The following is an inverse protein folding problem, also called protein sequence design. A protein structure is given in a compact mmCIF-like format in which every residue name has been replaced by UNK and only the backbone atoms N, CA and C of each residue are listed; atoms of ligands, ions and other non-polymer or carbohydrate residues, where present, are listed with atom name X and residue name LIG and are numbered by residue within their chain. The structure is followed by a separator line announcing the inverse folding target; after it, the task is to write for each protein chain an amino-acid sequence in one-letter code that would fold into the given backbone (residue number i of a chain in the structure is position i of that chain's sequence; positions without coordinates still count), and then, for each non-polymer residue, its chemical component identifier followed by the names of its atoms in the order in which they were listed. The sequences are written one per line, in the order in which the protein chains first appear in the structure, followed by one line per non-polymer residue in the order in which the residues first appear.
data_IF_849333733756
#
_entry.id   IF_849333733756
#
_cell.length_a   1.000
_cell.length_b   1.000
_cell.length_c   1.000
_cell.angle_alpha   90.00
_cell.angle_beta   90.00
_cell.angle_gamma   90.00
#
_symmetry.space_group_name_H-M   'P 1'
#
loop_
_entity.id
_entity.type
_entity.pdbx_description
1 polymer ?
#
# COMPACT_ATOMS: atom_id res chain seq x y z
N UNK A 1 14.87 -3.63 5.40
CA UNK A 1 13.75 -4.47 5.12
C UNK A 1 12.72 -4.05 4.59
N UNK A 2 12.33 -4.84 3.74
CA UNK A 2 10.73 -5.12 2.99
C UNK A 2 9.86 -4.51 3.67
N UNK A 3 8.71 -3.26 3.15
CA UNK A 3 7.57 -2.80 4.08
C UNK A 3 6.30 -3.89 4.04
N UNK A 4 6.68 -5.10 3.11
CA UNK A 4 5.98 -6.54 3.24
C UNK A 4 5.79 -6.50 4.16
N UNK A 5 7.14 -6.57 5.69
CA UNK A 5 7.33 -7.57 6.31
C UNK A 5 6.85 -6.94 7.32
N UNK A 6 6.29 -5.53 7.52
CA UNK A 6 5.65 -4.82 8.73
C UNK A 6 4.04 -5.16 8.60
N UNK A 7 3.60 -5.99 7.54
CA UNK A 7 2.02 -6.21 7.43
C UNK A 7 1.36 -7.16 8.37
N UNK A 8 0.71 -7.56 8.76
CA UNK A 8 -0.12 -8.23 9.50
C UNK A 8 -0.72 -9.50 8.25
N UNK A 9 -0.87 -9.31 7.20
CA UNK A 9 -1.59 -10.07 6.07
C UNK A 9 -0.49 -10.01 4.72
N UNK A 10 1.07 -10.32 4.92
CA UNK A 10 2.20 -10.35 4.09
C UNK A 10 1.33 -11.25 2.76
N UNK A 11 0.50 -12.68 3.22
CA UNK A 11 0.36 -13.51 1.78
C UNK A 11 0.09 -12.63 0.89
N UNK A 12 -1.48 -12.03 0.80
CA UNK A 12 -1.89 -11.83 -0.50
C UNK A 12 -1.42 -10.71 -1.52
N UNK A 13 -0.06 -9.87 -0.82
CA UNK A 13 0.71 -9.46 -1.44
C UNK A 13 2.08 -10.13 -2.29
N UNK A 14 2.52 -11.01 -1.46
CA UNK A 14 3.55 -11.58 -1.89
C UNK A 14 3.23 -12.72 -2.30
N UNK A 15 2.14 -13.40 -2.36
CA UNK A 15 1.68 -14.69 -3.43
C UNK A 15 1.55 -14.25 -4.96
N UNK A 16 1.23 -12.59 -5.17
CA UNK A 16 0.79 -12.15 -6.22
C UNK A 16 2.67 -11.89 -6.79
N UNK A 17 3.18 -10.87 -6.10
CA UNK A 17 4.59 -10.97 -6.86
C UNK A 17 6.02 -12.36 -6.58
N UNK A 18 5.19 -13.06 -5.79
CA UNK A 18 6.39 -14.20 -5.73
C UNK A 18 7.52 -13.80 -4.60
N UNK A 19 7.48 -13.29 -3.79
CA UNK A 19 8.40 -12.27 -2.99
C UNK A 19 8.99 -11.08 -3.49
N UNK A 20 8.99 -10.59 -4.79
CA UNK A 20 9.80 -9.80 -5.05
C UNK A 20 8.53 -8.88 -5.70
N UNK A 21 8.49 -7.83 -4.14
CA UNK A 21 7.23 -7.20 -3.98
C UNK A 21 8.07 -5.31 -4.35
N UNK A 22 7.46 -4.77 -5.12
CA UNK A 22 7.82 -3.38 -5.44
C UNK A 22 7.89 -2.59 -4.37
N UNK A 23 9.27 -1.27 -4.35
CA UNK A 23 9.06 -0.24 -2.90
C UNK A 23 7.75 0.56 -3.31
N UNK A 24 7.22 1.46 -2.61
CA UNK A 24 6.22 1.96 -2.76
C UNK A 24 6.47 3.90 -3.00
N UNK A 25 7.21 3.71 -3.83
CA UNK A 25 7.89 5.04 -4.53
C UNK A 25 7.01 4.97 -6.02
N UNK A 26 6.15 6.51 -5.72
CA UNK A 26 5.65 6.81 -7.07
C UNK A 26 4.27 6.00 -6.90
N UNK A 27 3.37 5.95 -5.98
CA UNK A 27 2.62 5.17 -6.47
C UNK A 27 1.60 6.09 -6.45
N UNK A 28 0.43 5.28 -7.04
CA UNK A 28 -0.82 5.99 -7.35
C UNK A 28 -2.11 5.74 -6.43
N UNK A 29 -2.03 7.46 -5.38
CA UNK A 29 -3.17 7.34 -4.49
C UNK A 29 -4.43 7.58 -5.05
N UNK A 30 -5.37 6.64 -4.77
CA UNK A 30 -6.50 7.07 -5.17
C UNK A 30 -7.26 7.58 -4.04
N UNK A 31 -7.11 7.46 -2.47
CA UNK A 31 -8.06 7.68 -1.41
C UNK A 31 -7.39 7.77 0.09
N UNK A 32 -7.77 8.57 0.65
CA UNK A 32 -6.98 8.76 2.09
C UNK A 32 -8.51 8.74 3.10
N UNK A 33 -8.61 7.90 3.93
CA UNK A 33 -9.93 8.12 4.48
C UNK A 33 -9.53 8.18 5.98
N UNK A 34 -10.25 8.82 6.44
CA UNK A 34 -9.92 8.79 7.98
C UNK A 34 -11.52 8.08 8.97
N UNK A 35 -11.41 7.36 9.12
CA UNK A 35 -12.96 6.46 9.75
C UNK A 35 -12.98 6.86 11.23
N UNK A 36 -14.27 7.20 11.34
CA UNK A 36 -15.47 7.41 12.40
C UNK A 36 -15.08 6.87 13.42
N UNK A 37 -15.23 5.51 12.96
CA UNK A 37 -15.12 4.73 14.39
C UNK A 37 -13.53 4.48 14.79
N UNK A 38 -12.64 5.43 14.64
CA UNK A 38 -11.37 5.35 14.67
C UNK A 38 -10.74 4.94 16.24
N UNK A 39 -9.12 5.49 15.98
CA UNK A 39 -8.22 5.77 15.34
C UNK A 39 -7.88 5.31 14.12
N UNK A 40 -8.56 5.57 12.83
CA UNK A 40 -8.05 4.23 11.97
C UNK A 40 -8.18 5.44 10.90
N UNK A 41 -7.06 5.24 9.96
CA UNK A 41 -6.73 5.32 8.11
C UNK A 41 -7.01 4.61 7.66
N UNK A 42 -7.39 4.22 6.66
CA UNK A 42 -7.31 4.05 5.18
C UNK A 42 -6.51 4.35 3.90
N UNK A 43 -5.67 4.06 3.45
CA UNK A 43 -5.09 4.48 2.14
C UNK A 43 -5.27 3.21 0.78
N UNK A 44 -5.50 4.05 -0.21
CA UNK A 44 -5.98 2.75 -1.19
C UNK A 44 -5.27 3.48 -2.70
N UNK A 45 -4.63 2.55 -3.20
CA UNK A 45 -3.38 2.97 -3.48
C UNK A 45 -2.94 1.89 -5.14
N UNK A 46 -2.17 2.01 -6.13
CA UNK A 46 -2.12 1.32 -6.99
C UNK A 46 -0.31 0.88 -6.91
N UNK A 47 -0.04 -0.23 -6.58
CA UNK A 47 1.74 -0.14 -6.78
C UNK A 47 2.50 -0.24 -7.94
N UNK A 48 3.23 0.52 -7.96
CA UNK A 48 4.10 0.84 -9.18
C UNK A 48 4.44 0.07 -10.03
N UNK A 49 4.44 -1.13 -9.98
CA UNK A 49 4.61 -2.05 -10.76
C UNK A 49 4.00 -3.04 -11.14
N UNK A 50 3.26 -3.68 -11.92
CA UNK A 50 2.62 -4.78 -12.27
C UNK A 50 3.77 -6.24 -12.16
N UNK A 51 3.31 -7.15 -11.38
CA UNK A 51 4.05 -8.57 -11.04
C UNK A 51 4.19 -9.21 -12.54
N UNK A 52 5.44 -9.94 -12.50
CA UNK A 52 6.16 -10.16 -13.71
C UNK A 52 5.06 -11.52 -14.15
N UNK A 53 4.59 -12.27 -13.36
CA UNK A 53 3.87 -13.51 -13.36
C UNK A 53 2.65 -13.24 -12.96
N UNK A 54 1.86 -12.57 -13.03
CA UNK A 54 0.33 -12.46 -12.43
C UNK A 54 0.07 -13.42 -12.37
N UNK A 55 -1.39 -13.90 -11.69
CA UNK A 55 -2.35 -14.61 -11.76
C UNK A 55 -3.08 -14.89 -12.93
N UNK A 56 -3.13 -16.38 -13.56
CA UNK A 56 -3.63 -16.71 -14.93
C UNK A 56 -4.55 -15.78 -15.05
N UNK A 57 -5.51 -15.84 -14.38
CA UNK A 57 -6.76 -14.91 -14.62
C UNK A 57 -7.10 -14.01 -14.62
N UNK A 58 -5.83 -12.88 -14.49
CA UNK A 58 -5.36 -11.48 -14.35
C UNK A 58 -4.79 -10.91 -15.50
N UNK A 59 -3.67 -12.00 -15.88
CA UNK A 59 -3.28 -12.36 -17.29
C UNK A 59 -4.35 -12.21 -18.58
N UNK A 60 -5.34 -13.53 -18.41
CA UNK A 60 -6.88 -13.46 -19.31
C UNK A 60 -7.25 -12.04 -19.47
N UNK A 61 -7.87 -11.22 -18.21
CA UNK A 61 -8.54 -10.56 -18.44
C UNK A 61 -7.76 -9.31 -18.67
N UNK A 62 -6.57 -8.97 -18.88
CA UNK A 62 -5.64 -7.75 -19.37
C UNK A 62 -5.44 -7.14 -18.32
N UNK A 63 -5.40 -7.41 -16.63
CA UNK A 63 -5.26 -6.44 -15.67
C UNK A 63 -3.92 -6.25 -15.75
N UNK A 64 -3.47 -4.72 -15.91
CA UNK A 64 -2.55 -4.02 -15.46
C UNK A 64 -1.96 -3.48 -14.45
N UNK A 65 -2.37 -3.43 -13.63
CA UNK A 65 -2.11 -2.56 -11.96
C UNK A 65 -2.72 -3.69 -10.62
N UNK A 66 -1.98 -3.43 -9.72
CA UNK A 66 -2.44 -4.36 -8.15
C UNK A 66 -2.94 -3.22 -7.17
N UNK A 67 -3.77 -3.32 -7.14
CA UNK A 67 -4.43 -2.18 -5.90
C UNK A 67 -4.74 -2.25 -4.55
N UNK A 68 -4.08 -1.91 -3.93
CA UNK A 68 -3.92 -2.13 -2.45
C UNK A 68 -4.67 -1.51 -1.72
N UNK A 69 -5.04 -1.75 -0.50
CA UNK A 69 -5.75 -1.02 0.68
C UNK A 69 -5.14 -1.07 2.01
N UNK A 70 -3.79 0.23 2.53
CA UNK A 70 -3.57 -0.15 3.87
C UNK A 70 -4.60 0.18 4.87
N UNK A 71 -4.23 -0.64 5.92
CA UNK A 71 -5.33 0.08 6.90
C UNK A 71 -4.49 0.07 8.51
N UNK A 72 -3.93 1.01 8.21
CA UNK A 72 -3.37 1.75 9.80
C UNK A 72 -4.46 1.93 11.05
N UNK A 73 -4.42 1.31 12.01
CA UNK A 73 -4.94 1.31 13.46
C UNK A 73 -4.44 1.76 14.53
N UNK A 74 -5.34 2.14 15.48
CA UNK A 74 -4.45 2.78 16.64
C UNK A 74 -3.53 4.21 16.82
N UNK A 75 -3.62 4.65 15.63
CA UNK A 75 -3.25 6.21 15.61
C UNK A 75 -2.74 6.85 16.35
N UNK A 76 -1.63 7.79 16.72
CA UNK A 76 -1.76 8.88 17.40
C UNK A 76 -2.09 10.35 16.36
N UNK A 77 -1.10 10.14 15.22
CA UNK A 77 -1.15 11.32 14.86
C UNK A 77 -0.95 11.11 13.05
N UNK A 78 -1.77 12.07 12.31
CA UNK A 78 -1.95 12.11 10.56
C UNK A 78 -1.86 12.97 10.71
N UNK A 79 -0.72 13.59 9.64
CA UNK A 79 -0.48 14.92 9.00
C UNK A 79 -0.63 14.90 7.85
N UNK A 80 -1.60 15.51 6.75
CA UNK A 80 -1.95 15.65 5.27
C UNK A 80 -1.64 17.22 4.85
N UNK A 81 -0.33 17.24 3.97
CA UNK A 81 0.10 18.75 3.62
C UNK A 81 0.34 17.78 1.68
N UNK A 82 0.31 19.00 1.43
CA UNK A 82 1.07 19.01 -0.46
C UNK A 82 0.29 18.14 -1.53
N UNK A 83 -1.36 18.51 -0.96
CA UNK A 83 -2.23 18.41 -1.63
C UNK A 83 -2.03 18.63 -3.07
N UNK A 84 -1.99 17.32 -3.80
CA UNK A 84 -2.01 18.15 -5.77
C UNK A 84 -2.84 17.21 -6.25
N UNK A 85 -3.18 17.66 -8.12
CA UNK A 85 -3.82 17.11 -8.80
C UNK A 85 -3.15 15.87 -9.63
N UNK A 86 -2.37 15.49 -9.37
CA UNK A 86 -1.46 14.14 -9.69
C UNK A 86 -1.80 12.89 -8.57
N UNK A 87 -1.94 12.81 -7.37
CA UNK A 87 -2.20 12.43 -6.43
C UNK A 87 -1.34 10.62 -6.39
N UNK A 88 0.04 11.14 -6.78
CA UNK A 88 1.57 10.65 -6.60
C UNK A 88 2.03 10.74 -5.11
N UNK A 89 2.45 10.00 -4.84
CA UNK A 89 3.13 9.45 -3.30
C UNK A 89 3.83 8.86 -3.58
N UNK A 90 5.24 9.38 -2.66
CA UNK A 90 6.43 7.59 -1.75
C UNK A 90 5.90 7.63 -0.66
N UNK A 91 5.57 6.00 -0.29
CA UNK A 91 5.24 5.96 1.06
C UNK A 91 6.81 5.27 1.26
N UNK A 92 6.39 5.74 2.74
CA UNK A 92 7.90 4.82 3.79
C UNK A 92 6.92 4.79 4.66
N UNK A 93 7.23 3.36 4.99
CA UNK A 93 7.17 2.23 6.72
C UNK A 93 8.12 2.46 7.21
N UNK A 94 8.30 2.63 8.40
CA UNK A 94 9.10 1.95 9.39
C UNK A 94 9.05 1.46 10.76
N UNK A 95 9.51 0.59 11.50
CA UNK A 95 9.40 0.26 12.49
C UNK A 95 10.41 1.56 13.47
N UNK A 96 9.62 1.99 14.89
CA UNK A 96 10.68 2.21 15.43
C UNK A 96 9.87 1.92 17.40
N UNK A 97 10.51 1.42 17.92
CA UNK A 97 10.43 0.75 18.93
C UNK A 97 9.31 0.35 19.48
N UNK A 98 8.67 -0.75 18.17
CA UNK A 98 7.56 -2.00 17.99
C UNK A 98 6.68 -1.32 17.60
N UNK A 99 6.95 0.02 17.34
CA UNK A 99 5.45 0.86 16.66
C UNK A 99 5.89 1.23 15.28
N UNK A 100 4.96 1.10 14.32
CA UNK A 100 5.03 1.28 12.87
C UNK A 100 4.06 2.85 12.88
N UNK A 101 5.59 3.20 12.03
CA UNK A 101 5.39 5.00 11.37
C UNK A 101 5.04 4.64 9.70
#
# INVERSE_FOLDING_TARGET
MTWVALLHNLEGVSSVYGGDVPDLQGVQVHEVALLRDGPTLKIRLDLPEYPERPPRKWALQGFNTVQVEFSFVALREVLVEGFSVEGRADIAVREEGGRVR
#
